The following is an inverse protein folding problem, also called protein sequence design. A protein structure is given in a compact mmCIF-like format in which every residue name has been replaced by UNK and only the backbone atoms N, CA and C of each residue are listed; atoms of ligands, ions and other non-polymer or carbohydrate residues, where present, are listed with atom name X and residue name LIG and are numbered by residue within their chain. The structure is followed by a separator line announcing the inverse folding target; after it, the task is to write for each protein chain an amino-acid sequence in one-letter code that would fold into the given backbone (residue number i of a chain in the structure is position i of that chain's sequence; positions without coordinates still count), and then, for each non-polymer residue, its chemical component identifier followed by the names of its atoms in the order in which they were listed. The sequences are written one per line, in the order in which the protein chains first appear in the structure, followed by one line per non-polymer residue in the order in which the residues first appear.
data_IF_511160501869
#
_entry.id   IF_511160501869
#
_cell.length_a   1.000
_cell.length_b   1.000
_cell.length_c   1.000
_cell.angle_alpha   90.00
_cell.angle_beta   90.00
_cell.angle_gamma   90.00
#
_symmetry.space_group_name_H-M   'P 1'
#
loop_
_entity.id
_entity.type
_entity.pdbx_description
1 polymer ?
#
# COMPACT_ATOMS: atom_id res chain seq x y z
N UNK A 1 18.17 8.98 30.66
CA UNK A 1 17.92 10.18 30.71
C UNK A 1 17.30 10.17 32.76
N UNK A 2 16.26 9.47 32.93
CA UNK A 2 15.27 9.78 34.01
C UNK A 2 16.21 8.70 34.96
N UNK A 3 16.92 7.75 34.95
CA UNK A 3 18.16 7.51 35.82
C UNK A 3 19.14 8.33 35.92
N UNK A 4 19.35 8.98 34.79
CA UNK A 4 20.89 9.68 35.30
C UNK A 4 20.56 10.90 36.37
N UNK A 5 19.15 11.39 35.60
CA UNK A 5 18.87 12.76 36.38
C UNK A 5 18.41 12.38 38.32
N UNK A 6 17.95 10.85 37.98
CA UNK A 6 17.18 9.75 39.37
C UNK A 6 18.95 10.02 40.36
N UNK A 7 19.73 9.62 39.70
CA UNK A 7 21.26 9.33 40.13
C UNK A 7 21.78 10.50 40.90
N UNK A 8 21.41 11.88 40.11
CA UNK A 8 22.16 13.07 40.39
C UNK A 8 21.45 13.54 41.63
N UNK A 9 19.64 13.47 41.89
CA UNK A 9 19.52 13.76 42.89
C UNK A 9 19.46 12.52 44.31
N UNK A 10 20.09 11.71 43.71
CA UNK A 10 19.87 10.24 44.52
C UNK A 10 21.90 10.59 45.03
N UNK A 11 22.22 11.76 44.74
CA UNK A 11 23.81 11.41 45.23
C UNK A 11 24.50 10.09 44.94
N UNK A 12 23.98 9.53 44.06
CA UNK A 12 24.92 7.96 43.52
C UNK A 12 26.22 7.99 43.23
N UNK A 13 27.15 6.92 43.64
CA UNK A 13 28.54 7.07 43.71
C UNK A 13 29.00 7.13 41.99
N UNK A 14 28.73 6.88 41.28
CA UNK A 14 28.28 6.74 39.61
C UNK A 14 28.34 8.23 39.09
N UNK A 15 27.75 9.14 39.91
CA UNK A 15 27.85 9.98 39.52
C UNK A 15 29.08 11.30 39.53
N UNK A 16 29.36 12.27 39.04
CA UNK A 16 30.28 13.39 39.08
C UNK A 16 30.56 13.89 40.14
N UNK A 17 31.50 14.23 41.15
CA UNK A 17 31.45 14.36 42.53
C UNK A 17 32.11 15.65 42.22
N UNK A 18 32.83 16.55 41.40
CA UNK A 18 33.53 17.35 41.26
C UNK A 18 32.82 18.60 40.41
N UNK A 19 32.52 19.33 41.55
CA UNK A 19 30.98 20.71 40.91
C UNK A 19 31.70 21.56 39.22
N UNK A 20 33.17 21.19 38.84
CA UNK A 20 33.02 21.89 37.52
C UNK A 20 32.16 20.86 36.35
N UNK A 21 32.29 19.44 36.86
CA UNK A 21 31.16 18.56 35.69
C UNK A 21 30.04 18.74 35.47
N UNK A 22 29.39 18.88 36.99
CA UNK A 22 28.07 19.14 37.11
C UNK A 22 27.30 20.07 36.71
N UNK A 23 27.73 21.68 36.71
CA UNK A 23 26.91 22.36 35.91
C UNK A 23 26.85 21.84 34.54
N UNK A 24 27.88 22.15 33.49
CA UNK A 24 27.78 21.60 31.94
C UNK A 24 27.14 20.46 31.99
N UNK A 25 26.29 19.33 32.63
CA UNK A 25 26.06 18.36 32.75
C UNK A 25 24.33 18.74 32.74
N UNK A 26 24.56 19.18 33.76
CA UNK A 26 23.00 20.29 34.12
C UNK A 26 22.26 21.02 32.99
N UNK A 27 23.36 21.71 32.60
CA UNK A 27 22.63 22.48 31.22
C UNK A 27 22.06 21.90 30.48
N UNK A 28 23.21 20.61 29.84
CA UNK A 28 22.89 19.85 28.74
C UNK A 28 21.50 18.82 29.10
N UNK A 29 21.04 18.45 30.26
CA UNK A 29 20.08 18.11 30.76
C UNK A 29 18.91 19.04 30.61
N UNK A 30 18.99 20.24 30.69
CA UNK A 30 18.08 21.00 31.05
C UNK A 30 17.49 21.35 29.57
N UNK A 31 18.79 22.08 28.66
CA UNK A 31 18.77 22.21 27.29
C UNK A 31 18.01 20.95 26.53
N UNK A 32 18.29 19.56 27.13
CA UNK A 32 17.54 18.68 26.21
C UNK A 32 16.42 18.52 26.50
N UNK A 33 15.98 18.92 28.40
CA UNK A 33 14.49 18.79 28.32
C UNK A 33 13.38 19.54 27.55
N UNK A 34 13.95 20.73 27.68
CA UNK A 34 13.38 22.01 26.76
C UNK A 34 13.31 21.88 25.43
N UNK A 35 14.21 21.74 24.78
CA UNK A 35 13.84 21.18 23.50
C UNK A 35 12.96 19.87 23.27
N UNK A 36 13.33 18.72 24.28
CA UNK A 36 12.19 17.43 23.93
C UNK A 36 10.57 18.11 24.42
N UNK A 37 10.65 19.18 25.53
CA UNK A 37 9.30 19.67 25.73
C UNK A 37 8.88 20.57 24.14
N UNK A 38 9.49 21.55 23.91
CA UNK A 38 8.95 22.41 22.97
C UNK A 38 8.77 21.72 21.58
N UNK A 39 9.58 21.08 21.18
CA UNK A 39 9.02 19.56 19.97
C UNK A 39 7.97 18.42 20.72
N UNK A 40 7.86 18.43 21.43
CA UNK A 40 6.48 17.51 22.09
C UNK A 40 5.43 18.48 21.86
N UNK A 41 5.15 19.01 22.21
CA UNK A 41 4.15 19.99 22.72
C UNK A 41 3.76 21.05 21.16
N UNK A 42 4.48 20.98 20.26
CA UNK A 42 4.57 21.46 18.75
C UNK A 42 3.85 20.49 18.49
N UNK A 43 4.80 18.78 18.04
CA UNK A 43 4.49 17.85 17.58
C UNK A 43 3.21 17.80 18.07
N UNK A 44 2.46 17.72 18.97
CA UNK A 44 1.30 17.44 19.90
C UNK A 44 0.41 18.13 18.97
N UNK A 45 0.02 19.49 19.43
CA UNK A 45 -0.36 19.85 18.50
C UNK A 45 -1.06 19.70 17.25
N UNK A 46 0.41 19.53 16.41
CA UNK A 46 0.12 18.97 14.99
C UNK A 46 -0.29 17.73 14.76
N UNK A 47 -0.35 16.76 15.93
CA UNK A 47 -0.93 15.00 15.40
C UNK A 47 -2.20 15.09 14.91
N UNK A 48 -3.61 16.19 15.72
CA UNK A 48 -4.66 15.64 15.06
C UNK A 48 -4.84 15.38 13.65
N UNK A 49 -4.35 16.85 12.90
CA UNK A 49 -4.32 17.03 11.57
C UNK A 49 -3.26 16.58 10.93
N UNK A 50 -2.41 15.78 11.08
CA UNK A 50 -1.48 14.83 10.58
C UNK A 50 -2.06 13.34 10.52
N UNK A 51 -2.73 12.63 11.53
CA UNK A 51 -3.72 11.99 11.78
C UNK A 51 -4.48 11.94 10.82
N UNK A 52 -5.25 12.89 10.69
CA UNK A 52 -6.31 13.14 9.76
C UNK A 52 -6.03 12.77 8.50
N UNK A 53 -4.83 13.48 7.83
CA UNK A 53 -4.43 13.73 6.67
C UNK A 53 -4.29 11.92 6.66
N UNK A 54 -3.15 11.29 7.15
CA UNK A 54 -2.86 10.33 7.23
C UNK A 54 -4.13 9.33 6.65
N UNK A 55 -4.82 9.07 7.82
CA UNK A 55 -6.37 8.49 7.86
C UNK A 55 -7.27 8.94 6.70
N UNK A 56 -7.28 9.86 6.00
CA UNK A 56 -7.94 10.03 5.25
C UNK A 56 -7.53 9.73 3.62
N UNK A 57 -6.27 9.70 3.41
CA UNK A 57 -5.47 9.21 2.55
C UNK A 57 -4.93 7.65 2.46
N UNK A 58 -5.05 7.22 3.80
CA UNK A 58 -5.26 5.71 3.44
C UNK A 58 -6.88 5.26 4.01
N UNK A 59 -7.55 5.89 3.97
CA UNK A 59 -9.19 5.63 3.73
C UNK A 59 -9.15 5.55 1.90
N UNK A 60 -8.94 6.90 1.31
CA UNK A 60 -8.97 6.76 -0.28
C UNK A 60 -8.62 5.89 -1.21
N UNK A 61 -7.42 4.59 -0.84
CA UNK A 61 -6.99 3.68 -1.19
C UNK A 61 -7.96 2.56 -1.22
N UNK A 62 -9.25 2.71 -0.63
CA UNK A 62 -10.49 1.78 -0.29
C UNK A 62 -11.39 2.57 -0.86
N UNK A 63 -11.63 3.45 -1.22
CA UNK A 63 -12.67 3.96 -1.36
C UNK A 63 -12.92 4.34 -2.87
N UNK A 64 -13.85 3.11 -3.16
CA UNK A 64 -14.37 2.91 -4.61
C UNK A 64 -15.53 3.60 -4.72
N UNK A 65 -16.15 4.40 -5.86
CA UNK A 65 -16.99 5.10 -6.15
C UNK A 65 -18.22 4.36 -5.76
N UNK A 66 -19.09 4.82 -4.63
CA UNK A 66 -20.20 4.04 -4.49
C UNK A 66 -21.85 4.68 -5.45
N UNK A 67 -21.34 5.91 -6.44
CA UNK A 67 -22.44 5.47 -7.73
C UNK A 67 -23.44 4.41 -8.44
N UNK A 68 -22.24 3.42 -8.36
CA UNK A 68 -23.03 1.96 -9.02
C UNK A 68 -23.43 1.09 -7.42
N UNK A 69 -24.55 0.55 -8.28
CA UNK A 69 -25.16 -0.38 -7.36
C UNK A 69 -24.18 -1.60 -7.66
N UNK A 70 -23.76 -2.38 -6.22
CA UNK A 70 -22.63 -3.10 -6.65
C UNK A 70 -23.16 -4.33 -6.11
N UNK A 71 -24.75 -4.41 -5.23
CA UNK A 71 -25.17 -5.72 -4.86
C UNK A 71 -24.97 -6.65 -5.92
N UNK A 72 -25.29 -8.14 -5.40
CA UNK A 72 -24.69 -9.05 -5.87
C UNK A 72 -24.19 -8.97 -7.04
N UNK A 73 -22.70 -8.08 -7.29
CA UNK A 73 -21.77 -7.80 -8.60
C UNK A 73 -20.02 -8.64 -8.02
N UNK A 74 -19.23 -8.57 -8.68
CA UNK A 74 -18.11 -8.74 -8.33
C UNK A 74 -17.29 -7.57 -8.63
N UNK A 75 -17.28 -6.45 -7.48
CA UNK A 75 -15.90 -5.77 -8.14
C UNK A 75 -14.67 -6.22 -8.03
N UNK A 76 -14.27 -5.89 -9.44
CA UNK A 76 -12.64 -5.93 -9.67
C UNK A 76 -12.04 -4.91 -10.01
N UNK A 77 -10.93 -4.92 -9.02
CA UNK A 77 -10.15 -3.82 -8.77
C UNK A 77 -8.38 -4.05 -9.36
N UNK A 78 -8.37 -2.87 -9.89
CA UNK A 78 -7.12 -2.96 -11.09
C UNK A 78 -6.04 -2.06 -10.21
N UNK A 79 -4.90 -2.25 -9.97
CA UNK A 79 -4.16 -0.94 -9.13
C UNK A 79 -4.27 -0.58 -8.55
N UNK A 80 -5.07 -1.17 -7.23
CA UNK A 80 -5.12 -1.14 -5.90
C UNK A 80 -4.16 -0.88 -5.19
N UNK A 81 -3.53 0.33 -4.70
CA UNK A 81 -2.56 0.37 -4.08
C UNK A 81 -1.97 -0.18 -2.48
N UNK A 82 -3.32 -0.61 -2.14
CA UNK A 82 -3.10 -1.20 -0.55
C UNK A 82 -4.16 -2.50 -0.56
N UNK A 83 -4.11 -3.86 -1.45
CA UNK A 83 -4.60 -4.85 -1.28
C UNK A 83 -5.14 -5.17 0.19
N UNK A 84 -4.42 -5.17 1.34
CA UNK A 84 -4.65 -5.52 3.24
C UNK A 84 -5.96 -4.78 2.77
N UNK A 85 -5.84 -3.56 2.93
CA UNK A 85 -7.10 -2.89 3.31
C UNK A 85 -8.42 -3.46 3.05
N UNK A 86 -8.44 -3.76 1.54
CA UNK A 86 -9.70 -4.42 1.26
C UNK A 86 -10.33 -5.06 1.96
N UNK A 87 -9.50 -6.17 2.82
CA UNK A 87 -10.34 -7.21 3.78
C UNK A 87 -11.12 -6.13 4.69
N UNK A 88 -10.89 -4.92 5.11
CA UNK A 88 -11.76 -4.05 5.74
C UNK A 88 -12.89 -3.94 5.41
N UNK A 89 -13.23 -3.61 4.21
CA UNK A 89 -13.90 -3.36 3.31
C UNK A 89 -15.23 -3.45 3.52
N UNK A 90 -15.40 -4.80 3.52
CA UNK A 90 -17.19 -4.83 4.11
C UNK A 90 -17.69 -4.59 5.32
N UNK A 91 -16.65 -4.78 6.32
CA UNK A 91 -16.81 -4.08 7.62
C UNK A 91 -17.58 -2.45 7.59
N UNK A 92 -16.74 -1.88 7.03
CA UNK A 92 -16.93 -0.47 7.03
C UNK A 92 -18.13 -0.09 5.95
N UNK A 93 -18.19 -0.87 4.82
CA UNK A 93 -19.31 -0.85 4.09
C UNK A 93 -20.50 -0.77 5.04
N UNK A 94 -20.78 -2.12 5.68
CA UNK A 94 -21.75 -2.61 6.58
C UNK A 94 -21.81 -1.01 7.82
N UNK A 95 -21.04 -0.72 8.34
CA UNK A 95 -20.95 0.18 9.35
C UNK A 95 -21.55 1.31 8.58
N UNK A 96 -21.55 2.03 7.33
CA UNK A 96 -22.19 2.75 6.83
C UNK A 96 -23.41 2.36 6.25
N UNK A 97 -23.93 1.49 6.13
CA UNK A 97 -25.09 1.08 5.71
C UNK A 97 -24.85 1.09 3.96
N UNK A 98 -24.00 0.87 3.51
CA UNK A 98 -23.70 0.78 1.63
C UNK A 98 -23.65 -0.27 1.33
N UNK A 99 -24.07 -0.65 -0.39
CA UNK A 99 -24.16 -1.81 -0.67
C UNK A 99 -22.91 -2.25 -0.49
N UNK A 100 -22.97 -3.58 -0.25
CA UNK A 100 -22.02 -4.41 -0.30
C UNK A 100 -21.78 -5.37 -1.62
N UNK A 101 -20.35 -5.23 -2.34
CA UNK A 101 -20.37 -6.37 -3.82
C UNK A 101 -20.46 -7.55 -3.16
N UNK A 102 -20.47 -8.91 -3.79
CA UNK A 102 -20.91 -10.11 -3.59
C UNK A 102 -19.20 -10.47 -3.11
N UNK A 103 -18.54 -9.98 -3.59
CA UNK A 103 -16.78 -10.40 -3.78
C UNK A 103 -16.29 -8.97 -4.37
N UNK A 104 -14.74 -9.08 -4.48
CA UNK A 104 -14.09 -7.94 -4.25
C UNK A 104 -12.62 -8.72 -4.65
N UNK A 105 -12.12 -8.55 -5.91
CA UNK A 105 -11.27 -9.30 -6.42
C UNK A 105 -10.53 -7.99 -6.81
N UNK A 106 -9.09 -8.46 -6.02
CA UNK A 106 -7.52 -7.17 -6.01
C UNK A 106 -7.00 -7.70 -6.97
N UNK A 107 -6.16 -7.23 -8.07
CA UNK A 107 -5.47 -8.21 -9.39
C UNK A 107 -4.07 -7.49 -9.12
N UNK A 108 -3.64 -6.29 -8.81
CA UNK A 108 -2.26 -6.15 -8.39
C UNK A 108 -2.34 -4.62 -8.05
N UNK A 109 -1.29 -4.63 -7.06
CA UNK A 109 -1.07 -2.77 -6.09
C UNK A 109 -0.94 -1.70 -7.33
N UNK A 110 -0.48 -1.84 -8.42
CA UNK A 110 -0.33 -1.20 -8.98
C UNK A 110 0.98 0.15 -8.84
N UNK A 111 1.94 -0.57 -8.58
CA UNK A 111 3.41 0.24 -8.13
C UNK A 111 4.13 0.27 -9.07
N UNK A 112 3.71 -0.99 -10.24
CA UNK A 112 5.04 -0.70 -11.51
C UNK A 112 3.64 -0.07 -12.46
N UNK A 113 4.50 -0.02 -13.52
CA UNK A 113 3.64 0.85 -14.72
C UNK A 113 3.56 -1.17 -15.34
N UNK A 114 2.10 -1.28 -15.63
CA UNK A 114 1.67 -2.45 -15.98
C UNK A 114 0.97 -2.41 -17.63
N UNK A 115 1.20 -3.41 -18.34
CA UNK A 115 1.01 -4.01 -19.49
C UNK A 115 -0.44 -4.60 -19.05
N UNK A 116 -1.68 -4.36 -19.63
CA UNK A 116 -3.00 -4.71 -19.63
C UNK A 116 -3.60 -5.73 -20.45
N UNK A 117 -3.33 -7.02 -21.13
CA UNK A 117 -3.91 -7.75 -21.97
C UNK A 117 -4.88 -8.38 -22.03
N UNK A 118 -6.40 -8.27 -22.99
CA UNK A 118 -6.77 -9.37 -22.60
C UNK A 118 -7.23 -9.81 -24.12
N UNK A 119 -6.58 -11.76 -23.43
CA UNK A 119 -6.24 -12.42 -24.39
C UNK A 119 -7.44 -13.23 -24.63
N UNK A 120 -8.51 -12.72 -24.19
CA UNK A 120 -9.38 -14.23 -24.21
C UNK A 120 -11.00 -13.52 -24.12
N UNK A 121 -12.14 -14.23 -24.11
CA UNK A 121 -13.45 -13.64 -23.58
C UNK A 121 -13.17 -13.18 -22.03
N UNK A 122 -12.50 -14.46 -21.30
CA UNK A 122 -12.62 -14.67 -20.19
C UNK A 122 -10.92 -14.76 -19.49
N UNK A 123 -10.31 -14.26 -20.24
CA UNK A 123 -8.94 -13.89 -19.70
C UNK A 123 -8.36 -12.54 -19.63
N UNK A 124 -7.11 -12.07 -18.55
CA UNK A 124 -6.72 -11.28 -18.34
C UNK A 124 -5.09 -11.64 -18.17
N UNK A 125 -4.35 -10.88 -19.28
CA UNK A 125 -2.78 -11.08 -19.37
C UNK A 125 -2.54 -9.77 -18.72
N UNK A 126 -1.82 -9.71 -17.10
CA UNK A 126 -0.98 -8.52 -16.20
C UNK A 126 0.15 -8.80 -16.99
N UNK A 127 0.99 -7.74 -17.12
CA UNK A 127 2.48 -8.12 -17.26
C UNK A 127 3.60 -6.27 -16.63
N UNK A 128 4.07 -6.55 -15.87
CA UNK A 128 4.70 -5.57 -15.10
C UNK A 128 6.14 -4.95 -16.26
N UNK A 129 6.10 -3.67 -16.76
CA UNK A 129 7.21 -3.43 -17.28
C UNK A 129 8.69 -3.63 -16.75
N UNK A 130 8.48 -3.43 -15.61
CA UNK A 130 10.17 -3.42 -15.00
C UNK A 130 9.53 -4.25 -13.44
N UNK A 131 10.70 -5.06 -12.90
CA UNK A 131 10.49 -5.97 -12.04
C UNK A 131 8.73 -6.46 -11.20
N UNK A 132 9.18 -7.08 -9.75
CA UNK A 132 7.61 -7.71 -9.71
C UNK A 132 6.51 -7.05 -9.74
N UNK A 133 5.35 -7.02 -10.19
CA UNK A 133 3.78 -6.65 -10.38
C UNK A 133 3.13 -6.61 -8.71
N UNK A 134 3.85 -7.56 -8.13
CA UNK A 134 3.34 -6.63 -6.42
C UNK A 134 4.38 -5.88 -5.66
N UNK A 135 5.34 -5.34 -6.30
CA UNK A 135 6.75 -5.01 -5.70
C UNK A 135 6.70 -2.92 -6.39
N UNK A 136 7.04 -2.03 -5.47
CA UNK A 136 7.50 -0.91 -5.58
C UNK A 136 9.22 -1.08 -5.86
N UNK A 137 9.50 0.03 -6.70
CA UNK A 137 11.31 0.64 -6.81
C UNK A 137 11.27 0.90 -5.60
N UNK A 138 12.47 0.32 -4.76
CA UNK A 138 12.76 1.53 -3.17
C UNK A 138 14.14 1.71 -3.62
N UNK A 139 14.59 1.23 -4.59
CA UNK A 139 16.15 2.05 -4.47
C UNK A 139 16.42 3.46 -5.20
N UNK A 140 15.09 3.91 -5.28
CA UNK A 140 15.30 5.47 -4.90
C UNK A 140 14.76 6.20 -4.21
N UNK A 141 14.33 5.30 -2.98
CA UNK A 141 13.70 5.28 -1.91
C UNK A 141 14.57 6.60 -1.13
N UNK A 142 14.09 8.21 -1.32
CA UNK A 142 14.47 9.25 -0.10
C UNK A 142 14.09 9.20 1.01
N UNK A 143 14.37 10.22 1.97
CA UNK A 143 14.08 10.21 3.03
C UNK A 143 12.38 11.04 3.15
N UNK A 144 11.53 11.52 2.25
CA UNK A 144 10.63 12.15 1.94
C UNK A 144 9.69 11.26 1.80
N UNK A 145 8.44 11.38 2.72
CA UNK A 145 7.14 10.45 3.42
C UNK A 145 6.60 10.16 1.86
N UNK A 146 6.24 9.13 1.72
CA UNK A 146 5.18 8.24 0.53
C UNK A 146 4.54 7.59 0.79
N UNK A 147 3.04 7.64 0.42
CA UNK A 147 2.12 6.84 0.67
C UNK A 147 2.38 5.71 -0.61
N UNK A 148 2.91 5.58 -1.27
CA UNK A 148 3.34 4.11 -2.03
C UNK A 148 4.36 2.92 -1.51
N UNK A 149 5.59 3.94 -0.67
CA UNK A 149 6.56 3.54 0.22
C UNK A 149 6.00 2.66 1.10
N UNK A 150 4.68 3.42 1.77
CA UNK A 150 4.05 3.15 3.08
C UNK A 150 2.83 1.69 2.69
N UNK A 151 2.00 1.73 1.77
CA UNK A 151 1.51 0.97 1.27
C UNK A 151 2.09 -0.39 0.95
N UNK A 152 3.35 0.01 0.24
CA UNK A 152 4.09 -1.31 -0.28
C UNK A 152 4.70 -2.42 1.07
N UNK A 153 4.84 -2.02 2.18
CA UNK A 153 5.03 -2.48 3.18
C UNK A 153 3.99 -3.58 3.50
N UNK A 154 3.28 -3.27 3.32
CA UNK A 154 1.79 -4.29 3.44
C UNK A 154 1.96 -5.60 2.45
N UNK A 155 2.45 -5.39 1.48
CA UNK A 155 2.22 -6.68 0.32
C UNK A 155 2.73 -7.87 0.87
N UNK A 156 3.70 -7.66 2.00
CA UNK A 156 4.90 -8.64 2.07
C UNK A 156 4.29 -9.44 3.23
N UNK A 157 3.04 -8.90 4.11
CA UNK A 157 2.95 -9.44 5.18
C UNK A 157 2.46 -11.05 5.41
N UNK A 158 2.11 -11.46 4.20
CA UNK A 158 1.60 -12.79 4.33
C UNK A 158 2.03 -13.68 2.96
N UNK A 159 3.46 -13.12 2.32
CA UNK A 159 4.44 -13.88 1.90
C UNK A 159 5.49 -13.06 2.55
N UNK A 160 6.49 -14.09 3.31
CA UNK A 160 8.16 -13.62 3.42
C UNK A 160 8.30 -13.95 2.30
N UNK A 161 9.68 -13.44 2.29
CA UNK A 161 11.33 -13.60 0.89
C UNK A 161 11.12 -14.78 0.49
N UNK A 162 11.67 -15.76 2.15
CA UNK A 162 11.77 -17.06 1.79
C UNK A 162 10.66 -17.72 1.26
N UNK A 163 9.89 -17.31 0.72
CA UNK A 163 8.33 -17.92 0.04
C UNK A 163 8.23 -17.52 -1.72
N UNK A 164 9.32 -17.72 -2.11
CA UNK A 164 9.33 -17.37 -3.83
C UNK A 164 8.11 -17.93 -4.47
N UNK A 165 7.26 -17.20 -5.49
CA UNK A 165 6.85 -17.78 -6.62
C UNK A 165 7.64 -19.07 -7.45
N UNK A 166 6.65 -19.42 -8.17
CA UNK A 166 7.09 -20.48 -9.44
C UNK A 166 6.28 -20.26 -10.71
N UNK A 167 6.86 -20.48 -11.94
CA UNK A 167 6.05 -20.17 -13.16
C UNK A 167 5.13 -21.79 -12.94
N UNK A 168 3.60 -21.58 -13.39
CA UNK A 168 2.79 -22.43 -13.15
C UNK A 168 2.16 -22.81 -11.55
N UNK A 169 2.61 -21.66 -11.08
CA UNK A 169 1.86 -21.44 -9.61
C UNK A 169 0.81 -20.86 -9.66
N UNK A 170 -0.33 -21.65 -9.32
CA UNK A 170 -1.96 -21.07 -9.39
C UNK A 170 -2.31 -20.63 -7.76
N UNK A 171 -3.29 -19.69 -8.12
CA UNK A 171 -4.39 -19.43 -6.84
C UNK A 171 -5.79 -19.27 -7.57
N UNK A 172 -6.09 -20.49 -7.03
CA UNK A 172 -7.73 -20.79 -7.37
C UNK A 172 -8.47 -19.63 -6.32
N UNK A 173 -9.88 -19.35 -6.99
CA UNK A 173 -10.64 -18.44 -5.89
C UNK A 173 -12.09 -19.27 -6.46
N UNK A 174 -13.57 -19.07 -6.23
CA UNK A 174 -14.88 -19.39 -6.79
C UNK A 174 -15.22 -19.23 -7.90
N UNK A 175 -14.44 -17.82 -8.36
CA UNK A 175 -14.62 -17.25 -9.65
C UNK A 175 -13.89 -16.87 -10.74
N UNK A 176 -12.43 -17.09 -10.55
CA UNK A 176 -11.30 -16.79 -11.43
C UNK A 176 -10.16 -17.62 -10.59
N UNK A 177 -9.37 -17.83 -11.04
CA UNK A 177 -7.87 -18.10 -11.08
C UNK A 177 -7.12 -17.06 -11.43
N UNK A 178 -5.62 -17.42 -11.01
CA UNK A 178 -4.22 -16.53 -11.29
C UNK A 178 -3.61 -16.89 -11.17
N UNK A 179 -2.75 -17.20 -12.57
CA UNK A 179 -1.34 -18.06 -12.87
C UNK A 179 0.00 -17.59 -13.08
N UNK A 180 0.73 -17.87 -12.25
CA UNK A 180 2.22 -17.08 -12.31
C UNK A 180 2.72 -17.61 -13.63
N UNK A 181 2.77 -16.73 -14.66
CA UNK A 181 3.51 -17.09 -15.76
C UNK A 181 4.99 -17.17 -16.59
N UNK A 182 5.45 -15.79 -15.47
CA UNK A 182 6.75 -15.41 -15.00
C UNK A 182 7.47 -14.52 -13.68
N UNK A 183 8.66 -14.88 -13.18
CA UNK A 183 9.05 -14.85 -12.24
C UNK A 183 10.43 -14.26 -12.89
N UNK A 184 11.04 -12.96 -12.00
CA UNK A 184 11.82 -12.39 -12.09
C UNK A 184 13.13 -13.14 -11.26
N UNK A 185 14.69 -12.20 -11.09
CA UNK A 185 15.75 -13.04 -10.44
C UNK A 185 15.27 -13.73 -8.94
N UNK A 186 14.18 -12.81 -8.30
CA UNK A 186 14.49 -12.94 -6.76
C UNK A 186 13.21 -14.06 -6.84
N UNK A 187 12.36 -14.76 -7.54
CA UNK A 187 11.27 -15.19 -7.78
C UNK A 187 9.46 -14.52 -7.23
N UNK A 188 9.98 -13.64 -7.86
CA UNK A 188 8.92 -12.40 -7.77
C UNK A 188 8.35 -12.92 -8.52
N UNK A 189 6.50 -12.56 -8.93
CA UNK A 189 5.77 -12.30 -10.70
C UNK A 189 5.87 -11.15 -11.20
N UNK A 190 6.50 -11.06 -12.28
CA UNK A 190 6.36 -10.39 -13.45
C UNK A 190 5.09 -10.58 -14.54
N UNK A 191 4.84 -11.23 -14.37
CA UNK A 191 3.86 -12.15 -15.50
C UNK A 191 2.66 -12.53 -14.95
N UNK A 192 1.15 -12.29 -14.73
CA UNK A 192 0.27 -13.30 -14.36
C UNK A 192 -0.62 -12.87 -14.95
N UNK A 193 -1.40 -14.36 -15.39
CA UNK A 193 -2.20 -14.59 -16.15
C UNK A 193 -4.01 -14.43 -15.36
N UNK A 194 -5.02 -14.15 -14.90
CA UNK A 194 -5.94 -14.40 -14.72
C UNK A 194 -6.98 -14.83 -15.80
N UNK A 195 -7.78 -15.79 -15.09
CA UNK A 195 -8.62 -16.59 -15.75
C UNK A 195 -10.24 -16.47 -15.42
N UNK A 196 -11.15 -16.35 -15.34
CA UNK A 196 -12.29 -15.43 -14.68
C UNK A 196 -13.82 -16.59 -15.22
N UNK A 197 -14.68 -16.52 -14.25
CA UNK A 197 -15.56 -18.05 -14.77
C UNK A 197 -16.64 -17.12 -15.38
N UNK A 198 -16.75 -15.99 -15.63
CA UNK A 198 -17.75 -15.29 -16.97
C UNK A 198 -16.60 -14.75 -18.38
N UNK A 199 -17.65 -14.19 -18.75
CA UNK A 199 -16.75 -13.44 -19.81
C UNK A 199 -16.60 -12.04 -18.88
N UNK A 200 -15.22 -11.02 -19.36
CA UNK A 200 -14.70 -9.88 -18.60
C UNK A 200 -15.59 -8.80 -19.42
N UNK A 201 -16.81 -8.84 -19.87
CA UNK A 201 -17.75 -8.01 -20.95
C UNK A 201 -19.15 -8.27 -19.72
N UNK A 202 -19.17 -9.16 -18.62
CA UNK A 202 -20.45 -9.36 -18.22
C UNK A 202 -20.48 -8.47 -17.26
N UNK A 203 -22.15 -8.16 -17.20
CA UNK A 203 -22.10 -6.97 -16.09
C UNK A 203 -22.46 -7.28 -14.84
N UNK A 204 -22.30 -8.80 -14.24
CA UNK A 204 -22.01 -9.00 -12.99
C UNK A 204 -20.24 -8.60 -12.51
N UNK A 205 -19.54 -8.31 -13.59
CA UNK A 205 -18.41 -7.32 -13.63
C UNK A 205 -18.36 -6.12 -13.19
N UNK A 206 -17.70 -5.71 -12.25
CA UNK A 206 -17.97 -4.08 -12.16
C UNK A 206 -16.20 -3.67 -12.07
N UNK A 207 -15.56 -2.89 -13.15
CA UNK A 207 -14.01 -2.52 -13.38
C UNK A 207 -14.17 -1.33 -12.55
N UNK A 208 -12.53 -1.28 -11.72
CA UNK A 208 -12.66 0.03 -11.31
C UNK A 208 -10.96 0.04 -11.23
N UNK A 209 -10.27 0.73 -11.92
CA UNK A 209 -8.36 1.41 -11.67
C UNK A 209 -8.09 2.56 -10.88
N UNK A 210 -7.22 2.06 -9.61
CA UNK A 210 -6.87 3.31 -9.20
C UNK A 210 -5.49 4.13 -10.25
N UNK A 211 -5.98 5.49 -10.65
CA UNK A 211 -4.39 5.90 -10.69
C UNK A 211 -3.68 6.90 -10.62
N UNK A 212 -2.93 6.76 -9.83
CA UNK A 212 -1.67 7.66 -9.51
C UNK A 212 -1.73 8.99 -9.79
N UNK A 213 -1.50 9.76 -9.29
CA UNK A 213 -1.25 11.41 -9.36
C UNK A 213 -0.71 12.01 -7.61
N UNK A 214 0.39 12.70 -8.52
CA UNK A 214 0.99 12.99 -7.47
C UNK A 214 1.11 12.25 -5.96
N UNK A 215 1.84 11.53 -6.08
CA UNK A 215 1.99 10.67 -5.19
C UNK A 215 0.65 10.08 -4.26
N UNK A 216 -0.47 10.56 -4.70
CA UNK A 216 -1.92 10.31 -4.31
C UNK A 216 -2.17 9.45 -5.49
N UNK A 217 -3.67 9.05 -5.27
CA UNK A 217 -4.34 9.20 -6.54
C UNK A 217 -6.03 8.77 -6.55
N UNK A 218 -6.42 8.04 -7.13
CA UNK A 218 -8.09 7.90 -7.57
C UNK A 218 -8.51 6.56 -7.99
N UNK A 219 -9.36 6.02 -7.30
CA UNK A 219 -10.44 5.33 -8.58
C UNK A 219 -10.77 5.58 -9.36
N UNK A 220 -11.18 5.22 -10.75
CA UNK A 220 -11.78 5.33 -12.10
C UNK A 220 -12.94 3.83 -12.57
N UNK A 221 -13.61 4.10 -12.71
CA UNK A 221 -14.28 2.83 -14.07
C UNK A 221 -13.25 3.00 -14.95
N UNK A 222 -13.07 1.11 -15.01
CA UNK A 222 -12.21 0.40 -15.66
C UNK A 222 -12.62 0.21 -17.32
N UNK A 223 -12.25 0.72 -17.84
CA UNK A 223 -12.94 0.03 -19.58
C UNK A 223 -12.00 -1.09 -20.02
N UNK A 224 -12.25 -2.48 -19.86
CA UNK A 224 -11.12 -3.73 -20.31
C UNK A 224 -10.77 -3.13 -21.83
N UNK A 225 -9.91 -3.82 -21.83
CA UNK A 225 -9.66 -3.31 -23.99
C UNK A 225 -10.32 -4.48 -24.56
N UNK A 226 -10.46 -4.32 -26.04
CA UNK A 226 -11.05 -5.48 -26.57
C UNK A 226 -10.14 -6.60 -26.66
N UNK A 227 -10.74 -7.93 -26.89
CA UNK A 227 -9.61 -8.68 -27.13
C UNK A 227 -8.53 -9.25 -27.93
N UNK A 228 -7.42 -9.21 -27.93
CA UNK A 228 -6.25 -8.80 -28.78
C UNK A 228 -5.74 -7.45 -28.23
N UNK A 229 -6.13 -6.50 -27.78
CA UNK A 229 -6.06 -5.36 -27.14
C UNK A 229 -5.16 -4.80 -25.90
N UNK A 230 -4.70 -4.21 -25.73
CA UNK A 230 -3.94 -3.67 -24.41
C UNK A 230 -3.99 -2.35 -23.82
N UNK A 231 -3.59 -2.02 -22.71
CA UNK A 231 -4.31 -1.01 -21.95
C UNK A 231 -2.65 -0.89 -21.04
N UNK A 232 -2.01 0.58 -21.21
CA UNK A 232 -1.00 0.35 -19.96
C UNK A 232 -1.30 1.79 -19.16
N UNK A 233 -0.79 1.24 -17.89
CA UNK A 233 -0.88 1.95 -16.75
C UNK A 233 -0.04 2.11 -15.43
N UNK A 234 -0.03 3.31 -15.23
CA UNK A 234 1.36 3.97 -14.61
C UNK A 234 1.66 3.58 -13.03
N UNK A 235 2.91 3.41 -12.57
CA UNK A 235 3.06 3.10 -11.18
C UNK A 235 2.61 5.02 -10.51
N UNK A 236 3.25 4.87 -9.39
CA UNK A 236 3.19 6.47 -8.62
C UNK A 236 4.28 7.56 -8.71
N UNK A 237 5.26 6.81 -9.92
CA UNK A 237 6.34 7.53 -9.81
C UNK A 237 6.66 7.95 -11.59
N UNK A 238 5.45 7.51 -12.28
CA UNK A 238 5.72 7.80 -13.35
C UNK A 238 6.62 7.05 -14.45
N UNK A 239 6.33 6.16 -14.12
CA UNK A 239 8.44 4.70 -14.70
C UNK A 239 7.76 4.70 -15.61
N UNK A 240 7.88 5.38 -17.22
CA UNK A 240 7.81 4.97 -19.01
C UNK A 240 8.68 4.07 -18.50
N UNK A 241 8.73 2.66 -19.03
CA UNK A 241 10.05 1.75 -19.39
C UNK A 241 10.47 2.42 -20.51
N UNK A 242 11.91 2.26 -19.82
CA UNK A 242 12.98 2.82 -20.64
C UNK A 242 13.97 1.56 -21.08
#
# INVERSE_FOLDING_TARGET
MAQFIGGLFAKQDWTPKLRFWRVPIWMICVTLILTHVGVATALRARAPGTVSFFFKAFYSTIKVDPSEDLADKTLVVVNAPNPFLFMGLPALKAYWEEPLPDRTRVLAPGFRSLKITRTGDKTLLLESQAGSILSLDTSRKDFKPSLAYFCNHFNSLFRPADMPFRVGHEAELRDMSAEVVAIDGDGQPTKVLFDFAVSLDDPSLVWFKWTWKNGLGSYSKFEIPAIGEEVQTNGPFGDTGD
#
